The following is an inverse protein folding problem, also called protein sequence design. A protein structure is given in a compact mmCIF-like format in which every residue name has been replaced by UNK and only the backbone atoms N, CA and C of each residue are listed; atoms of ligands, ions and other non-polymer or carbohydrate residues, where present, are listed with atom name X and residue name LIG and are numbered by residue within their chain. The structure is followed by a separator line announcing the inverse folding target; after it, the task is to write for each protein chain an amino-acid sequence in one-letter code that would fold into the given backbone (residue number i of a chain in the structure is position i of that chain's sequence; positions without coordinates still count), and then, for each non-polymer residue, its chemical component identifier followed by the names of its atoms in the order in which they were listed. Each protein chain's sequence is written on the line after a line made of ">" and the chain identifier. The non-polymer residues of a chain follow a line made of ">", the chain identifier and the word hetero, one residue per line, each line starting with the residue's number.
data_IF_277925324345
#
_entry.id   IF_277925324345
#
_cell.length_a   1.000
_cell.length_b   1.000
_cell.length_c   1.000
_cell.angle_alpha   90.00
_cell.angle_beta   90.00
_cell.angle_gamma   90.00
#
_symmetry.space_group_name_H-M   'P 1'
#
loop_
_entity.id
_entity.type
_entity.pdbx_description
1 polymer ?
#
# COMPACT_ATOMS: atom_id res chain seq x y z
N UNK A 1 -13.96 -18.45 3.62
CA UNK A 1 -14.27 -17.57 4.91
C UNK A 1 -15.33 -17.13 4.85
N UNK A 2 -16.14 -17.17 6.76
CA UNK A 2 -17.09 -16.75 6.47
C UNK A 2 -17.24 -15.35 6.23
N UNK A 3 -18.68 -14.49 6.16
CA UNK A 3 -18.95 -13.68 5.65
C UNK A 3 -18.65 -12.66 7.39
N UNK A 4 -18.69 -13.11 8.40
CA UNK A 4 -18.55 -12.69 9.92
C UNK A 4 -17.30 -12.18 9.80
N UNK A 5 -16.27 -13.06 9.38
CA UNK A 5 -14.44 -13.45 9.57
C UNK A 5 -14.54 -11.95 8.62
N UNK A 6 -14.71 -11.78 7.37
CA UNK A 6 -14.56 -10.98 6.28
C UNK A 6 -14.69 -9.69 6.99
N UNK A 7 -15.89 -9.76 7.72
CA UNK A 7 -16.50 -8.32 8.16
C UNK A 7 -15.42 -8.02 9.02
N UNK A 8 -15.17 -9.02 10.22
CA UNK A 8 -14.34 -8.69 11.25
C UNK A 8 -12.83 -8.59 10.75
N UNK A 9 -12.28 -9.14 9.92
CA UNK A 9 -11.18 -8.87 9.41
C UNK A 9 -10.94 -7.46 8.95
N UNK A 10 -12.25 -7.09 8.15
CA UNK A 10 -11.84 -5.22 7.51
C UNK A 10 -11.90 -4.46 8.27
N UNK A 11 -13.00 -4.49 9.52
CA UNK A 11 -12.96 -3.61 10.31
C UNK A 11 -11.96 -3.66 11.23
N UNK A 12 -10.93 -4.62 11.66
CA UNK A 12 -10.36 -4.67 12.47
C UNK A 12 -8.84 -4.34 11.85
N UNK A 13 -8.22 -4.82 10.40
CA UNK A 13 -6.90 -4.49 9.80
C UNK A 13 -7.08 -3.77 8.84
N UNK A 14 -8.45 -3.23 8.24
CA UNK A 14 -8.45 -2.26 7.27
C UNK A 14 -9.63 -1.09 7.55
N UNK A 15 -9.89 -0.93 8.80
CA UNK A 15 -10.99 -0.03 9.21
C UNK A 15 -10.42 1.36 8.26
N UNK A 16 -9.15 1.78 7.86
CA UNK A 16 -9.06 3.30 7.06
C UNK A 16 -9.25 2.35 5.72
N UNK A 17 -9.12 1.55 5.47
CA UNK A 17 -9.87 1.54 3.62
C UNK A 17 -11.65 1.76 3.95
N UNK A 18 -12.22 0.99 4.71
CA UNK A 18 -13.75 0.83 4.53
C UNK A 18 -13.93 2.96 5.02
N UNK A 19 -13.08 3.59 5.72
CA UNK A 19 -13.50 4.90 5.45
C UNK A 19 -13.25 5.91 3.89
N UNK A 20 -11.73 4.79 3.28
CA UNK A 20 -11.55 5.58 2.17
C UNK A 20 -12.69 5.17 1.38
N UNK A 21 -13.46 4.06 1.27
CA UNK A 21 -14.72 3.90 0.25
C UNK A 21 -15.56 4.69 0.21
N UNK A 22 -15.86 4.93 1.41
CA UNK A 22 -17.13 5.80 1.79
C UNK A 22 -16.59 7.56 1.35
N UNK A 23 -15.33 7.94 1.79
CA UNK A 23 -15.17 9.18 0.94
C UNK A 23 -14.82 8.48 -0.33
N UNK A 24 -14.00 7.81 -0.84
CA UNK A 24 -13.36 7.92 -2.24
C UNK A 24 -13.91 6.98 -3.32
N UNK A 25 -15.10 6.44 -3.02
CA UNK A 25 -15.79 5.89 -3.74
C UNK A 25 -17.49 5.89 -4.08
N UNK A 26 -18.17 6.73 -2.50
CA UNK A 26 -19.38 6.57 -2.31
C UNK A 26 -19.23 8.18 -2.74
N UNK A 27 -18.42 8.89 -2.35
CA UNK A 27 -18.34 10.44 -2.29
C UNK A 27 -18.77 11.27 -1.33
N UNK A 28 -18.80 10.12 -0.28
CA UNK A 28 -19.12 11.20 1.48
C UNK A 28 -18.01 11.38 1.84
N UNK A 29 -17.70 12.96 1.54
CA UNK A 29 -16.48 13.69 1.70
C UNK A 29 -16.49 13.34 3.38
N UNK A 30 -17.63 14.06 4.11
CA UNK A 30 -17.42 14.39 5.28
C UNK A 30 -17.95 13.14 6.21
N UNK A 31 -17.64 12.25 6.10
CA UNK A 31 -17.45 10.61 6.60
C UNK A 31 -16.04 10.50 7.68
N UNK A 32 -16.84 10.40 8.68
CA UNK A 32 -15.66 10.16 9.78
C UNK A 32 -15.11 9.26 10.37
N UNK A 33 -15.82 8.13 10.24
CA UNK A 33 -15.92 6.58 10.47
C UNK A 33 -16.85 5.72 9.49
N UNK A 34 -16.13 4.77 9.35
CA UNK A 34 -16.84 3.74 8.38
C UNK A 34 -16.80 2.33 9.59
N UNK A 35 -17.54 1.39 9.13
CA UNK A 35 -17.44 0.31 9.40
C UNK A 35 -18.35 -0.48 8.05
N UNK A 36 -17.88 -2.01 7.98
CA UNK A 36 -18.67 -2.88 7.00
C UNK A 36 -19.66 -3.89 7.78
N UNK A 37 -20.76 -3.73 7.27
CA UNK A 37 -21.53 -4.63 8.03
C UNK A 37 -21.98 -5.73 7.70
N UNK A 38 -21.41 -6.09 6.16
CA UNK A 38 -21.70 -7.17 5.12
C UNK A 38 -21.09 -7.20 4.00
N UNK A 39 -20.77 -8.65 3.24
CA UNK A 39 -20.32 -9.04 1.99
C UNK A 39 -21.69 -9.12 1.00
N UNK A 40 -22.14 -8.99 -0.21
CA UNK A 40 -23.14 -9.21 -1.42
C UNK A 40 -22.27 -9.56 -2.60
N UNK A 41 -23.27 -10.46 -3.12
CA UNK A 41 -22.89 -10.24 -4.55
C UNK A 41 -22.52 -8.71 -5.26
N UNK A 42 -23.34 -7.95 -4.93
CA UNK A 42 -23.17 -6.82 -6.12
C UNK A 42 -21.86 -5.69 -5.21
N UNK A 43 -21.40 -6.15 -3.85
CA UNK A 43 -20.16 -5.30 -3.03
C UNK A 43 -20.76 -5.13 -1.10
N UNK A 44 -19.50 -4.18 -1.28
CA UNK A 44 -19.50 -4.06 0.39
C UNK A 44 -20.88 -3.22 0.91
N UNK A 45 -20.89 -3.84 2.03
CA UNK A 45 -22.10 -3.42 2.72
C UNK A 45 -21.31 -2.29 4.05
N UNK A 46 -21.74 -1.08 3.87
CA UNK A 46 -20.95 -0.30 5.00
C UNK A 46 -21.93 0.79 5.79
N UNK A 47 -21.81 0.71 6.85
CA UNK A 47 -22.10 1.95 7.68
C UNK A 47 -21.51 2.80 8.26
N UNK A 48 -21.84 4.30 7.63
CA UNK A 48 -20.87 5.09 7.54
C UNK A 48 -21.67 6.55 8.27
N UNK A 49 -20.73 6.66 9.81
CA UNK A 49 -20.73 8.24 10.69
C UNK A 49 -20.21 9.51 9.68
N UNK A 50 -20.91 10.73 9.52
CA UNK A 50 -20.76 11.55 8.80
C UNK A 50 -21.08 12.78 9.63
N UNK A 51 -19.87 13.91 9.15
CA UNK A 51 -20.07 14.96 10.38
C UNK A 51 -21.31 16.08 10.34
N UNK A 52 -21.75 16.27 11.26
CA UNK A 52 -23.00 16.79 11.36
C UNK A 52 -24.12 16.19 11.56
N UNK A 53 -24.10 14.52 11.09
CA UNK A 53 -25.60 13.92 10.81
C UNK A 53 -25.34 12.72 12.01
N UNK A 54 -26.99 12.69 12.60
CA UNK A 54 -27.10 11.72 13.58
C UNK A 54 -27.09 10.61 13.45
N UNK A 55 -27.27 10.07 12.25
CA UNK A 55 -28.02 8.98 11.59
C UNK A 55 -26.55 8.48 11.35
N UNK A 56 -26.09 7.27 11.05
CA UNK A 56 -25.63 6.28 10.10
C UNK A 56 -25.87 6.02 8.92
N UNK A 57 -25.19 6.65 7.90
CA UNK A 57 -25.46 6.39 6.15
C UNK A 57 -25.17 4.88 6.15
N UNK A 58 -26.27 4.39 5.85
CA UNK A 58 -26.18 2.85 4.80
C UNK A 58 -25.60 3.20 3.54
N UNK A 59 -24.55 2.55 3.19
CA UNK A 59 -23.90 2.80 1.50
C UNK A 59 -23.40 0.87 0.91
N UNK A 60 -23.35 1.30 -0.12
CA UNK A 60 -22.88 0.17 -0.68
C UNK A 60 -21.54 0.07 -1.55
N UNK A 61 -20.82 0.01 -1.63
CA UNK A 61 -19.83 -0.26 -2.44
C UNK A 61 -19.46 -0.93 -2.76
N UNK A 62 -20.06 -0.72 -4.66
CA UNK A 62 -20.06 -1.63 -5.56
C UNK A 62 -18.78 -2.39 -5.97
N UNK A 63 -18.62 -3.62 -6.54
CA UNK A 63 -17.81 -4.43 -7.02
C UNK A 63 -18.03 -4.43 -8.45
N UNK A 64 -17.10 -3.93 -9.18
CA UNK A 64 -16.74 -3.70 -10.47
C UNK A 64 -17.73 -4.82 -11.45
N UNK A 65 -17.85 -5.88 -10.72
CA UNK A 65 -18.55 -7.04 -11.40
C UNK A 65 -18.81 -7.58 -10.22
N UNK A 66 -20.09 -8.49 -10.53
CA UNK A 66 -20.62 -9.07 -9.68
C UNK A 66 -19.55 -10.46 -8.85
N UNK A 67 -19.66 -10.74 -8.04
CA UNK A 67 -19.25 -11.84 -7.22
C UNK A 67 -19.84 -12.95 -8.11
N UNK A 68 -18.50 -14.20 -8.44
CA UNK A 68 -19.34 -15.51 -9.15
C UNK A 68 -18.80 -16.30 -7.58
N UNK A 69 -17.55 -15.74 -7.17
CA UNK A 69 -17.25 -17.02 -6.14
C UNK A 69 -16.57 -16.28 -5.11
N UNK A 70 -16.91 -16.76 -3.80
CA UNK A 70 -16.21 -16.21 -2.56
C UNK A 70 -14.76 -16.00 -2.40
N UNK A 71 -14.07 -16.70 -3.13
CA UNK A 71 -12.60 -16.57 -3.44
C UNK A 71 -12.42 -15.33 -3.97
N UNK A 72 -13.41 -14.38 -4.80
CA UNK A 72 -12.97 -13.22 -5.13
C UNK A 72 -12.69 -12.09 -4.21
N UNK A 73 -13.50 -12.22 -3.13
CA UNK A 73 -13.97 -10.94 -2.25
C UNK A 73 -12.41 -10.47 -1.54
N UNK A 74 -11.58 -10.97 -1.60
CA UNK A 74 -9.88 -10.67 -1.43
C UNK A 74 -9.47 -9.98 -2.68
N UNK A 75 -9.58 -10.30 -3.96
CA UNK A 75 -9.37 -9.48 -4.99
C UNK A 75 -9.53 -8.10 -5.17
N UNK A 76 -10.85 -8.04 -5.58
CA UNK A 76 -11.63 -6.90 -5.40
C UNK A 76 -11.65 -5.60 -3.77
N UNK A 77 -11.58 -6.86 -2.92
CA UNK A 77 -10.71 -5.75 -1.36
C UNK A 77 -9.76 -4.82 -1.57
N UNK A 78 -8.82 -5.66 -2.60
CA UNK A 78 -7.36 -4.87 -2.68
C UNK A 78 -7.38 -3.96 -3.94
N UNK A 79 -7.96 -4.42 -4.92
CA UNK A 79 -8.78 -3.48 -5.97
C UNK A 79 -9.50 -2.26 -5.77
N UNK A 80 -10.30 -2.38 -5.05
CA UNK A 80 -10.92 -1.57 -4.53
C UNK A 80 -10.37 -0.26 -3.53
N UNK A 81 -9.65 -0.75 -2.75
CA UNK A 81 -8.34 -0.59 -1.43
C UNK A 81 -7.74 0.83 -2.72
N UNK A 82 -6.95 0.18 -3.85
CA UNK A 82 -6.12 1.04 -4.39
C UNK A 82 -7.31 2.11 -5.03
N UNK A 83 -7.96 2.04 -5.64
CA UNK A 83 -9.02 2.58 -5.77
C UNK A 83 -9.82 3.96 -5.32
N UNK A 84 -9.74 3.65 -4.02
CA UNK A 84 -10.77 4.14 -2.97
C UNK A 84 -9.61 5.88 -2.51
N UNK A 85 -8.23 4.76 -2.50
CA UNK A 85 -7.31 5.63 -2.24
C UNK A 85 -6.69 6.62 -3.42
N UNK A 86 -6.24 6.23 -4.49
CA UNK A 86 -6.40 7.06 -5.58
C UNK A 86 -7.31 8.07 -5.88
N UNK A 87 -8.87 8.12 -5.38
CA UNK A 87 -9.57 9.29 -5.66
C UNK A 87 -9.17 10.01 -5.09
N UNK A 88 -8.84 9.92 -3.40
CA UNK A 88 -8.55 10.67 -2.36
C UNK A 88 -7.45 11.88 -2.53
N UNK A 89 -6.53 11.18 -3.11
CA UNK A 89 -4.99 12.34 -3.74
C UNK A 89 -4.17 12.03 -2.98
N UNK A 90 -2.80 12.93 -2.71
CA UNK A 90 -1.95 12.24 -2.15
C UNK A 90 -1.90 12.71 -0.85
N UNK A 91 -2.57 13.53 -0.10
CA UNK A 91 -2.47 14.22 1.14
C UNK A 91 -3.41 13.16 1.81
N UNK A 92 -4.45 12.52 1.21
CA UNK A 92 -4.52 11.65 2.16
C UNK A 92 -4.52 10.59 2.62
N UNK A 93 -3.41 10.44 1.32
CA UNK A 93 -2.36 8.78 1.41
C UNK A 93 -1.07 8.80 2.68
N UNK A 94 -0.71 10.04 2.89
CA UNK A 94 -0.05 10.52 3.47
C UNK A 94 -0.27 10.53 5.11
N UNK A 95 -1.29 11.17 5.05
CA UNK A 95 -1.98 11.07 6.76
C UNK A 95 -2.49 9.52 7.46
N UNK A 96 -3.23 9.04 6.26
CA UNK A 96 -3.63 7.58 6.98
C UNK A 96 -2.29 6.43 6.36
N UNK A 97 -1.81 6.77 6.68
CA UNK A 97 -0.41 5.31 6.94
C UNK A 97 -0.64 4.62 5.25
N UNK A 98 -0.88 4.83 4.67
CA UNK A 98 -0.53 4.18 3.32
C UNK A 98 0.56 3.57 2.67
N UNK A 99 1.66 4.21 3.38
CA UNK A 99 3.08 4.49 2.77
C UNK A 99 4.08 3.91 4.40
N UNK A 100 3.47 3.27 5.50
CA UNK A 100 4.19 3.11 6.54
C UNK A 100 5.19 1.64 6.09
N UNK A 101 5.08 0.60 5.51
CA UNK A 101 5.21 -0.86 4.89
C UNK A 101 5.99 -0.50 3.64
N UNK A 102 5.35 0.16 2.93
CA UNK A 102 5.63 0.49 1.28
C UNK A 102 7.27 1.64 1.11
N UNK A 103 7.00 2.37 1.59
CA UNK A 103 8.13 4.07 1.54
C UNK A 103 9.14 3.28 2.21
N UNK A 104 8.95 2.58 3.54
CA UNK A 104 9.85 2.05 3.97
C UNK A 104 10.84 0.70 3.41
N UNK A 105 10.35 -0.11 2.65
CA UNK A 105 11.37 -0.49 1.95
C UNK A 105 11.64 0.05 0.68
N UNK A 106 11.01 0.88 -0.05
CA UNK A 106 11.59 1.61 -1.02
C UNK A 106 12.93 2.65 -0.66
N UNK A 107 12.94 2.90 0.46
CA UNK A 107 13.62 4.01 0.95
C UNK A 107 14.87 2.73 1.19
N UNK A 108 14.44 1.64 2.12
CA UNK A 108 15.30 0.46 1.94
C UNK A 108 16.22 -0.13 1.20
N UNK A 109 15.64 -0.02 -0.46
CA UNK A 109 16.18 -0.60 -1.32
C UNK A 109 17.32 0.43 -1.73
N UNK A 110 16.69 1.63 -1.40
CA UNK A 110 17.18 2.84 -2.41
C UNK A 110 18.71 2.88 -1.50
N UNK A 111 18.68 2.90 -0.22
CA UNK A 111 19.54 2.77 0.94
C UNK A 111 20.70 1.55 0.33
N UNK A 112 19.56 -0.19 0.30
CA UNK A 112 20.49 -0.78 0.06
C UNK A 112 21.66 -0.90 -1.40
N UNK A 113 21.10 0.20 -2.71
CA UNK A 113 21.55 0.31 -3.36
C UNK A 113 22.80 1.03 -3.67
N UNK A 114 22.80 2.52 -2.76
CA UNK A 114 23.66 3.40 -2.52
C UNK A 114 25.05 2.65 -1.79
N UNK A 115 24.64 1.78 -0.58
CA UNK A 115 25.31 1.26 -0.26
C UNK A 115 26.03 0.09 -1.12
N UNK A 116 25.51 -0.93 -2.13
CA UNK A 116 26.25 -1.77 -2.91
C UNK A 116 27.11 -0.95 -4.04
N UNK A 117 26.97 0.25 -4.37
CA UNK A 117 27.15 1.24 -5.09
C UNK A 117 29.11 1.59 -4.90
N UNK A 118 28.97 2.11 -3.02
CA UNK A 118 29.59 2.05 -2.57
C UNK A 118 30.72 1.21 -2.66
N UNK A 119 30.37 0.15 -2.37
CA UNK A 119 31.16 -1.43 -2.00
C UNK A 119 32.07 -1.84 -3.94
N UNK A 120 31.12 -1.37 -4.78
CA UNK A 120 31.34 -2.01 -5.84
C UNK A 120 33.00 -0.67 -6.42
N UNK A 121 32.96 0.83 -6.58
CA UNK A 121 34.09 1.79 -6.39
C UNK A 121 34.73 1.14 -5.61
N UNK A 122 34.41 0.96 -4.03
CA UNK A 122 35.91 0.41 -3.76
C UNK A 122 36.84 -0.69 -4.32
N UNK A 123 35.76 -1.54 -4.38
CA UNK A 123 36.62 -2.82 -4.63
C UNK A 123 37.15 -2.50 -6.02
N UNK A 124 36.75 -1.90 -7.33
CA UNK A 124 37.45 -1.09 -8.72
C UNK A 124 38.64 -0.15 -8.29
N UNK A 125 38.78 0.70 -6.84
CA UNK A 125 39.30 1.75 -6.81
C UNK A 125 40.68 0.60 -6.00
N UNK A 126 40.46 -0.32 -5.57
CA UNK A 126 41.36 -1.29 -5.08
C UNK A 126 42.22 -2.36 -6.06
N UNK A 127 41.52 -2.81 -7.04
CA UNK A 127 41.65 -3.48 -7.88
C UNK A 127 42.94 -2.53 -8.78
N UNK A 128 42.74 -1.46 -9.07
CA UNK A 128 43.64 -0.40 -10.06
C UNK A 128 44.60 0.05 -9.50
N UNK A 129 44.41 0.02 -8.45
CA UNK A 129 45.80 -0.11 -7.72
C UNK A 129 46.52 -1.20 -7.15
N UNK A 130 46.29 -2.18 -7.44
CA UNK A 130 46.64 -3.74 -7.28
C UNK A 130 47.59 -3.39 -8.82
N UNK A 131 46.95 -3.51 -9.75
CA UNK A 131 46.97 -3.92 -10.95
C UNK A 131 48.52 -2.64 -11.49
N UNK A 132 48.02 -1.41 -10.85
CA UNK A 132 49.51 -0.38 -10.89
C UNK A 132 50.92 -0.82 -10.69
N UNK A 133 50.48 -1.45 -8.85
CA UNK A 133 51.83 -1.57 -8.39
C UNK A 133 52.28 -2.87 -9.08
N UNK A 134 51.95 -3.66 -9.42
CA UNK A 134 52.12 -4.96 -10.00
C UNK A 134 52.99 -4.82 -11.21
N UNK A 135 52.47 -3.91 -12.35
CA UNK A 135 53.27 -3.25 -13.50
C UNK A 135 54.19 -2.71 -12.91
N UNK A 136 54.23 -1.84 -11.78
CA UNK A 136 55.32 -1.17 -11.48
C UNK A 136 56.77 -1.76 -11.06
N UNK A 137 56.01 -3.30 -10.51
CA UNK A 137 57.30 -3.95 -9.76
C UNK A 137 58.28 -4.61 -10.89
N UNK A 138 57.37 -5.19 -12.02
CA UNK A 138 57.45 -6.01 -13.24
C UNK A 138 58.93 -5.21 -13.64
N UNK A 139 58.78 -3.67 -13.67
CA UNK A 139 59.52 -3.08 -14.80
C UNK A 139 61.05 -2.54 -13.88
N UNK A 140 61.16 -2.83 -12.45
CA UNK A 140 61.98 -3.04 -11.99
C UNK A 140 63.03 -4.00 -11.80
N UNK A 141 62.80 -4.76 -11.90
CA UNK A 141 63.21 -6.64 -12.33
C UNK A 141 64.28 -6.83 -13.75
N UNK A 142 63.59 -5.73 -14.81
CA UNK A 142 64.05 -6.10 -15.95
C UNK A 142 65.16 -5.54 -16.59
#
# INVERSE_FOLDING_TARGET
>A
MSEARVVGHMNGDHADSCLAYARGLCGVAGATSAQMTGVSCAGFALEVAVEGEAKLRKLLVRFPVPLRHASQVRGFAVELHHAAFAALGLHYRLRHGYYRRGALMAIAGVAKAIAKRRVQLGAVGLAAAALVVAVAARRRVG
#
